data_IF_324994384371
#
_entry.id   IF_324994384371
#
_cell.length_a   1.000
_cell.length_b   1.000
_cell.length_c   1.000
_cell.angle_alpha   90.00
_cell.angle_beta   90.00
_cell.angle_gamma   90.00
#
_symmetry.space_group_name_H-M   'P 1'
#
loop_
_entity.id
_entity.type
_entity.pdbx_description
1 polymer ?
#
# COMPACT_ATOMS: atom_id res chain seq x y z
N UNK A 1 -2.20 -5.90 29.81
CA UNK A 1 -1.05 -5.71 28.77
C UNK A 1 -0.55 -4.03 28.20
N UNK A 2 0.67 -4.46 28.35
CA UNK A 2 1.43 -2.83 27.97
C UNK A 2 1.34 -2.08 26.87
N UNK A 3 1.66 -0.53 26.79
CA UNK A 3 1.41 0.37 25.50
C UNK A 3 2.53 -0.16 24.57
N UNK A 4 3.72 -1.06 25.45
CA UNK A 4 3.98 -1.68 23.86
C UNK A 4 3.71 -2.68 23.25
N UNK A 5 3.56 -3.66 24.12
CA UNK A 5 2.42 -4.64 23.61
C UNK A 5 0.92 -3.96 22.84
N UNK A 6 1.00 -3.20 22.66
CA UNK A 6 -0.31 -2.25 22.11
C UNK A 6 -0.19 -2.12 20.94
N UNK A 7 1.29 -1.01 20.40
CA UNK A 7 2.22 -0.17 19.18
C UNK A 7 2.39 -1.57 18.75
N UNK A 8 3.19 -2.23 18.94
CA UNK A 8 3.39 -3.68 19.10
C UNK A 8 2.65 -4.56 17.66
N UNK A 9 1.41 -4.82 18.18
CA UNK A 9 0.12 -5.14 17.56
C UNK A 9 0.16 -4.52 16.52
N UNK A 10 -0.19 -2.92 17.01
CA UNK A 10 -0.64 -2.05 15.91
C UNK A 10 0.67 -1.85 14.90
N UNK A 11 1.47 -2.29 14.96
CA UNK A 11 2.32 -2.29 13.75
C UNK A 11 2.24 -3.52 13.35
N UNK A 12 1.93 -4.60 13.51
CA UNK A 12 1.83 -6.20 12.78
C UNK A 12 0.85 -5.95 12.05
N UNK A 13 -0.39 -5.03 12.58
CA UNK A 13 -1.66 -4.97 11.62
C UNK A 13 -1.51 -4.39 10.50
N UNK A 14 -1.03 -2.91 10.75
CA UNK A 14 -0.71 -1.97 9.73
C UNK A 14 0.05 -2.75 8.83
N UNK A 15 1.35 -3.24 8.73
CA UNK A 15 2.10 -3.85 7.96
C UNK A 15 1.34 -5.15 7.14
N UNK A 16 0.43 -5.81 8.05
CA UNK A 16 -0.51 -6.92 7.28
C UNK A 16 -1.08 -5.95 6.14
N UNK A 17 -1.98 -4.77 6.63
CA UNK A 17 -3.13 -4.56 5.61
C UNK A 17 -2.05 -3.33 4.47
N UNK A 18 -0.66 -3.20 4.61
CA UNK A 18 -0.24 -2.70 3.80
C UNK A 18 0.33 -3.38 2.90
N UNK A 19 0.35 -4.70 3.09
CA UNK A 19 1.02 -5.88 2.26
C UNK A 19 -0.37 -6.40 0.96
N UNK A 20 -1.74 -6.48 2.16
CA UNK A 20 -2.97 -6.67 1.66
C UNK A 20 -3.13 -5.60 0.05
N UNK A 21 -2.85 -4.38 1.12
CA UNK A 21 -2.90 -3.16 -0.29
C UNK A 21 -2.10 -2.73 -1.59
N UNK A 22 -1.14 -3.53 -0.84
CA UNK A 22 -0.18 -3.39 -2.15
C UNK A 22 -0.34 -4.63 -2.94
N UNK A 23 -0.39 -5.85 -2.65
CA UNK A 23 -0.92 -6.92 -3.45
C UNK A 23 -2.25 -6.90 -3.99
N UNK A 24 -3.31 -6.31 -3.79
CA UNK A 24 -4.57 -5.67 -4.50
C UNK A 24 -3.90 -4.71 -5.41
N UNK A 25 -3.09 -3.44 -5.36
CA UNK A 25 -2.51 -2.42 -6.01
C UNK A 25 -2.06 -3.28 -7.33
N UNK A 26 -0.85 -4.15 -6.86
CA UNK A 26 -0.13 -5.09 -8.19
C UNK A 26 -0.69 -6.05 -9.29
N UNK A 27 -2.05 -6.50 -8.37
CA UNK A 27 -2.64 -7.19 -9.35
C UNK A 27 -3.46 -6.51 -10.33
N UNK A 28 -4.10 -5.32 -9.84
CA UNK A 28 -4.72 -4.33 -10.49
C UNK A 28 -3.90 -3.62 -11.78
N UNK A 29 -2.63 -3.62 -11.23
CA UNK A 29 -1.80 -3.09 -12.21
C UNK A 29 -1.47 -3.84 -13.80
N UNK A 30 -1.02 -5.07 -13.02
CA UNK A 30 -0.36 -6.15 -13.65
C UNK A 30 -1.57 -7.18 -14.41
N UNK A 31 -2.94 -6.79 -14.37
CA UNK A 31 -3.96 -7.48 -14.97
C UNK A 31 -5.20 -6.76 -15.36
N UNK A 32 -4.86 -5.61 -15.13
CA UNK A 32 -6.40 -4.77 -15.55
C UNK A 32 -6.24 -4.61 -16.91
N UNK A 33 -7.60 -4.63 -17.81
CA UNK A 33 -7.41 -4.60 -18.64
C UNK A 33 -6.90 -3.55 -19.63
N UNK A 34 -6.73 -1.93 -19.04
CA UNK A 34 -5.89 -0.82 -19.22
C UNK A 34 -4.48 -0.79 -18.69
N UNK A 35 -3.45 -1.27 -19.22
CA UNK A 35 -2.43 -1.64 -18.69
C UNK A 35 -1.78 -0.39 -18.67
N UNK A 36 -0.76 -0.21 -17.80
CA UNK A 36 0.08 0.90 -17.09
C UNK A 36 0.97 1.53 -17.86
N UNK A 37 0.98 0.81 -19.34
CA UNK A 37 2.61 0.71 -20.23
C UNK A 37 3.64 0.23 -19.79
N UNK A 38 4.55 0.33 -20.09
CA UNK A 38 5.71 -0.13 -19.88
C UNK A 38 6.45 0.44 -18.01
N UNK A 39 6.04 1.00 -17.55
CA UNK A 39 6.24 0.85 -16.62
C UNK A 39 5.31 -0.09 -14.93
N UNK A 40 4.45 -0.53 -15.70
CA UNK A 40 3.70 -1.80 -14.82
C UNK A 40 4.85 -1.95 -13.89
N UNK A 41 5.93 -3.09 -14.28
CA UNK A 41 6.70 -3.43 -13.98
C UNK A 41 6.98 -2.58 -12.32
N UNK A 42 7.60 -1.41 -12.55
CA UNK A 42 7.36 -0.34 -11.48
C UNK A 42 6.85 -0.38 -10.34
N UNK A 43 5.39 -1.35 -10.26
CA UNK A 43 4.65 -0.85 -9.53
C UNK A 43 5.15 -2.46 -8.35
N UNK A 44 6.04 -3.38 -8.39
CA UNK A 44 6.76 -4.27 -7.83
C UNK A 44 7.48 -3.59 -6.78
N UNK A 45 8.06 -1.85 -6.86
CA UNK A 45 8.30 -1.65 -5.75
C UNK A 45 7.48 -1.00 -4.56
N UNK A 46 7.18 -1.21 -3.99
CA UNK A 46 6.16 -0.77 -2.70
C UNK A 46 5.34 0.40 -3.12
N UNK A 47 6.64 1.87 -2.13
CA UNK A 47 6.11 3.15 -2.91
C UNK A 47 5.65 3.27 -4.20
N UNK A 48 6.11 2.52 -5.41
CA UNK A 48 5.47 2.96 -6.76
C UNK A 48 4.59 2.01 -7.17
N UNK A 49 4.23 1.36 -6.74
CA UNK A 49 2.68 0.71 -6.92
C UNK A 49 1.55 1.68 -6.79
N UNK A 50 1.01 2.42 -5.70
CA UNK A 50 0.23 3.43 -5.60
C UNK A 50 0.37 4.32 -6.84
N UNK A 51 1.57 4.94 -6.77
CA UNK A 51 1.51 5.57 -8.07
C UNK A 51 1.23 5.37 -9.55
N UNK A 52 1.48 4.22 -9.51
CA UNK A 52 1.37 3.52 -11.16
C UNK A 52 -0.12 3.02 -11.10
N UNK A 53 -0.73 2.57 -10.26
CA UNK A 53 -2.09 2.29 -9.70
C UNK A 53 -2.48 3.31 -10.22
N UNK A 54 -2.46 4.88 -9.82
CA UNK A 54 -3.13 5.93 -9.78
C UNK A 54 -3.12 6.70 -11.58
N UNK A 55 -1.68 6.76 -11.85
CA UNK A 55 -1.62 6.92 -13.34
C UNK A 55 -2.13 5.83 -14.16
N UNK A 56 -2.57 4.70 -14.16
CA UNK A 56 -3.49 3.64 -14.59
C UNK A 56 -4.67 3.84 -14.24
N UNK A 57 -5.29 4.82 -14.28
CA UNK A 57 -6.97 5.59 -13.50
C UNK A 57 -7.48 4.57 -12.28
N UNK A 58 -6.80 3.94 -11.16
CA UNK A 58 -7.75 3.55 -10.38
C UNK A 58 -7.21 4.22 -9.28
N UNK A 59 -8.29 4.29 -8.36
CA UNK A 59 -7.96 5.46 -7.12
C UNK A 59 -8.33 4.94 -6.12
N UNK A 60 -9.00 3.83 -5.42
CA UNK A 60 -9.50 3.14 -4.34
C UNK A 60 -7.97 2.61 -3.38
N UNK A 61 -7.40 1.50 -4.30
CA UNK A 61 -6.05 1.22 -4.05
C UNK A 61 -5.12 2.22 -3.68
N UNK A 62 -4.81 2.82 -4.41
CA UNK A 62 -3.53 3.91 -4.20
C UNK A 62 -3.88 4.76 -2.73
N UNK A 63 -5.26 4.75 -2.92
CA UNK A 63 -5.31 5.83 -1.63
C UNK A 63 -5.36 5.19 -0.30
N UNK A 64 -6.25 4.23 -0.19
CA UNK A 64 -5.44 2.65 0.78
C UNK A 64 -4.30 2.77 0.82
N UNK A 65 -3.60 2.58 0.09
CA UNK A 65 -2.08 2.82 0.07
C UNK A 65 -1.50 4.09 0.81
N UNK A 66 -2.02 5.13 0.67
CA UNK A 66 -1.42 6.56 1.40
C UNK A 66 -1.96 6.31 3.02
N UNK A 67 -2.96 5.97 2.74
CA UNK A 67 -3.73 5.97 4.20
C UNK A 67 -2.65 5.12 5.16
N UNK A 68 -2.56 4.13 5.06
CA UNK A 68 -1.79 2.97 5.54
C UNK A 68 -0.21 3.71 6.09
N UNK A 69 0.33 3.80 4.73
CA UNK A 69 1.66 4.40 5.08
C UNK A 69 1.49 5.52 5.79
N UNK A 70 0.58 6.79 5.84
CA UNK A 70 0.37 8.03 6.57
C UNK A 70 0.31 7.27 8.35
N UNK A 71 -0.52 6.16 8.13
CA UNK A 71 -0.53 5.81 9.56
C UNK A 71 0.96 4.70 10.17
N UNK A 72 1.20 4.21 8.88
CA UNK A 72 2.52 3.64 9.49
C UNK A 72 3.78 5.08 10.14
N UNK A 73 3.69 5.82 9.70
CA UNK A 73 4.17 6.82 9.94
C UNK A 73 3.60 7.61 11.45
N UNK A 74 3.18 7.80 11.94
CA UNK A 74 2.33 8.36 12.81
C UNK A 74 2.82 7.44 13.80
N UNK A 75 2.46 6.24 14.06
CA UNK A 75 2.21 4.73 14.94
C UNK A 75 4.33 4.67 14.92
N UNK A 76 4.74 5.67 13.93
CA UNK A 76 6.26 5.76 14.18
C UNK A 76 7.06 6.84 15.17
N UNK A 77 6.10 7.30 15.33
CA UNK A 77 6.11 9.21 15.89
C UNK A 77 5.89 8.62 17.09
N UNK A 78 5.08 7.45 17.40
CA UNK A 78 4.68 7.15 19.35
C UNK A 78 5.19 6.40 20.02
#
# INVERSE_FOLDING_TARGET
>A
MTSGTWLLLSWILVGAATLVVHALVLWQVLWAEKPAGKWRWLALIPPAAPVIGWLGGRRVAPILWGVLALTYLVLRLV
#
